data_IF_806804787479
#
_entry.id   IF_806804787479
#
_cell.length_a   1.000
_cell.length_b   1.000
_cell.length_c   1.000
_cell.angle_alpha   90.00
_cell.angle_beta   90.00
_cell.angle_gamma   90.00
#
_symmetry.space_group_name_H-M   'P 1'
#
loop_
_entity.id
_entity.type
_entity.pdbx_description
1 polymer ?
#
# COMPACT_ATOMS: atom_id res chain seq x y z
N UNK A 1 -6.77 -19.54 13.98
CA UNK A 1 -7.50 -18.14 14.78
C UNK A 1 -8.97 -18.17 13.54
N UNK A 2 -10.27 -17.78 13.86
CA UNK A 2 -11.38 -17.60 13.23
C UNK A 2 -10.58 -15.70 12.65
N UNK A 3 -11.25 -16.07 11.22
CA UNK A 3 -11.14 -14.48 10.37
C UNK A 3 -12.25 -14.03 9.54
N UNK A 4 -12.32 -13.07 9.19
CA UNK A 4 -13.73 -12.83 8.68
C UNK A 4 -12.81 -11.92 7.17
N UNK A 5 -13.48 -12.11 6.19
CA UNK A 5 -13.37 -10.84 4.99
C UNK A 5 -13.74 -9.36 5.42
N UNK A 6 -12.79 -8.69 5.14
CA UNK A 6 -13.08 -6.83 5.20
C UNK A 6 -14.32 -6.82 4.75
N UNK A 7 -14.59 -7.03 3.34
CA UNK A 7 -16.11 -7.29 2.63
C UNK A 7 -17.42 -7.64 3.44
N UNK A 8 -16.69 -8.26 4.93
CA UNK A 8 -18.37 -8.75 5.11
C UNK A 8 -18.30 -7.84 6.37
N UNK A 9 -17.23 -7.09 6.74
CA UNK A 9 -17.53 -6.02 7.96
C UNK A 9 -19.13 -5.04 7.95
N UNK A 10 -20.20 -5.50 8.45
CA UNK A 10 -20.71 -4.76 8.15
C UNK A 10 -20.86 -2.96 8.34
N UNK A 11 -20.26 -2.60 9.44
CA UNK A 11 -19.86 -1.21 9.70
C UNK A 11 -19.24 -0.34 8.89
N UNK A 12 -18.43 -1.40 7.78
CA UNK A 12 -17.60 -0.65 6.73
C UNK A 12 -17.47 -0.90 5.76
N UNK A 13 -18.71 0.16 5.23
CA UNK A 13 -19.49 0.22 3.39
C UNK A 13 -18.65 1.07 3.02
N UNK A 14 -17.19 2.19 3.52
CA UNK A 14 -16.94 2.52 2.82
C UNK A 14 -15.29 3.35 3.17
N UNK A 15 -13.92 3.44 2.34
CA UNK A 15 -13.10 3.91 3.25
C UNK A 15 -12.26 4.77 2.21
N UNK A 16 -11.63 5.91 2.07
CA UNK A 16 -11.34 6.80 1.30
C UNK A 16 -9.45 6.36 1.31
N UNK A 17 -9.62 6.24 3.02
CA UNK A 17 -7.64 5.18 2.90
C UNK A 17 -7.60 4.66 3.77
N UNK A 18 -6.50 3.47 3.19
CA UNK A 18 -6.40 2.11 3.47
C UNK A 18 -5.38 1.61 3.98
N UNK A 19 -4.54 1.97 5.36
CA UNK A 19 -3.38 1.29 5.84
C UNK A 19 -3.22 -0.47 6.09
N UNK A 20 -2.20 -1.02 5.79
CA UNK A 20 -2.15 -2.69 6.09
C UNK A 20 -0.87 -2.77 6.25
N UNK A 21 -0.63 -3.51 7.79
CA UNK A 21 0.42 -3.67 8.03
C UNK A 21 0.20 -4.94 8.53
N UNK A 22 0.39 -6.05 8.38
CA UNK A 22 -0.04 -7.29 8.54
C UNK A 22 0.41 -8.25 8.34
N UNK A 23 2.03 -8.38 7.68
CA UNK A 23 3.23 -9.04 7.54
C UNK A 23 2.89 -10.20 6.49
N UNK A 24 2.41 -10.06 5.69
CA UNK A 24 2.66 -11.24 4.28
C UNK A 24 0.84 -11.87 4.43
N UNK A 25 0.37 -11.04 4.67
CA UNK A 25 -1.14 -11.48 4.17
C UNK A 25 -1.81 -10.29 3.64
N UNK A 26 -1.08 -9.42 3.29
CA UNK A 26 -1.83 -8.36 2.49
C UNK A 26 -2.62 -9.07 1.33
N UNK A 27 -2.30 -9.63 0.55
CA UNK A 27 -2.90 -9.72 -0.78
C UNK A 27 -3.68 -10.61 -0.66
N UNK A 28 -4.31 -11.56 0.69
CA UNK A 28 -5.56 -12.30 0.85
C UNK A 28 -6.75 -11.31 1.09
N UNK A 29 -5.96 -10.50 1.65
CA UNK A 29 -7.43 -9.18 2.65
C UNK A 29 -8.03 -8.32 1.44
N UNK A 30 -6.70 -7.95 0.50
CA UNK A 30 -7.21 -7.28 -0.65
C UNK A 30 -7.76 -8.07 -1.61
N UNK A 31 -7.97 -9.36 -2.04
CA UNK A 31 -8.44 -9.77 -2.79
C UNK A 31 -10.20 -10.18 -2.05
N UNK A 32 -10.10 -10.14 -0.80
CA UNK A 32 -11.56 -10.39 -0.14
C UNK A 32 -12.06 -8.57 0.67
N UNK A 33 -11.66 -7.89 -0.09
CA UNK A 33 -11.66 -6.29 -0.04
C UNK A 33 -12.20 -5.70 -1.41
N UNK A 34 -12.85 -6.76 -2.14
CA UNK A 34 -12.77 -6.05 -3.52
C UNK A 34 -14.13 -4.73 -3.39
N UNK A 35 -15.15 -5.04 -2.64
CA UNK A 35 -16.22 -3.75 -2.59
C UNK A 35 -15.61 -2.82 -1.95
N UNK A 36 -14.79 -2.43 -1.02
CA UNK A 36 -14.77 -1.55 -0.04
C UNK A 36 -13.09 -0.94 -1.11
N UNK A 37 -12.59 -1.41 -1.75
CA UNK A 37 -11.68 -0.96 -2.98
C UNK A 37 -11.99 -0.60 -3.78
N UNK A 38 -13.63 -0.59 -4.21
CA UNK A 38 -14.17 0.40 -5.03
C UNK A 38 -14.10 2.21 -4.85
N UNK A 39 -14.39 2.05 -3.40
CA UNK A 39 -14.20 3.29 -2.56
C UNK A 39 -12.90 4.11 -2.36
N UNK A 40 -12.04 3.30 -1.94
CA UNK A 40 -10.74 3.62 -1.64
C UNK A 40 -10.12 4.80 -2.46
N UNK A 41 -9.30 5.40 -2.23
CA UNK A 41 -8.24 6.47 -2.76
C UNK A 41 -6.97 6.55 -2.53
N UNK A 42 -6.61 5.76 -1.67
CA UNK A 42 -5.41 5.79 -1.44
C UNK A 42 -4.90 4.77 -0.44
N UNK A 43 -4.34 4.32 -0.67
CA UNK A 43 -3.34 2.70 -0.41
C UNK A 43 -2.29 2.63 0.72
N UNK A 44 -2.22 2.43 1.71
CA UNK A 44 -0.55 2.21 2.19
C UNK A 44 -0.70 0.79 2.67
N UNK A 45 0.48 -0.26 1.81
CA UNK A 45 0.87 -1.81 1.82
C UNK A 45 1.98 -1.89 2.41
N UNK A 46 2.46 -3.08 3.35
CA UNK A 46 3.55 -3.31 3.52
C UNK A 46 4.29 -4.41 2.28
N UNK A 47 5.33 -4.14 1.90
CA UNK A 47 5.25 -5.15 0.56
C UNK A 47 6.96 -5.56 1.11
N UNK A 48 6.81 -7.06 0.33
CA UNK A 48 8.05 -7.68 0.44
C UNK A 48 8.85 -8.06 -1.02
N UNK A 49 10.06 -7.85 -0.67
CA UNK A 49 11.05 -8.11 -1.77
C UNK A 49 11.48 -9.71 -1.87
N UNK A 50 11.41 -10.47 -0.76
CA UNK A 50 11.53 -11.52 -0.76
C UNK A 50 10.82 -12.62 0.16
N UNK A 51 11.20 -13.44 0.28
CA UNK A 51 9.88 -14.08 1.83
C UNK A 51 10.79 -14.22 2.69
N UNK A 52 9.93 -13.81 3.45
CA UNK A 52 10.49 -13.35 4.95
C UNK A 52 9.65 -14.66 5.43
N UNK A 53 8.28 -14.90 5.01
CA UNK A 53 7.29 -16.21 5.39
C UNK A 53 6.89 -17.24 4.94
N UNK A 54 7.00 -18.41 4.76
CA UNK A 54 7.13 -19.40 3.95
C UNK A 54 5.27 -19.00 2.55
N UNK A 55 5.68 -18.69 1.46
CA UNK A 55 4.68 -18.83 0.38
C UNK A 55 3.84 -17.50 0.74
N UNK A 56 4.58 -16.45 1.25
CA UNK A 56 4.00 -15.03 1.40
C UNK A 56 3.65 -14.47 -0.29
N UNK A 57 2.83 -13.56 -0.37
CA UNK A 57 2.78 -12.60 -1.62
C UNK A 57 4.18 -12.12 -1.60
N UNK A 58 4.87 -11.37 -2.94
CA UNK A 58 5.79 -10.31 -3.04
C UNK A 58 5.56 -9.14 -3.36
N UNK A 59 5.94 -7.86 -3.36
CA UNK A 59 5.15 -7.01 -4.20
C UNK A 59 5.32 -6.54 -5.32
N UNK A 60 5.71 -8.02 -6.03
CA UNK A 60 4.89 -8.08 -7.87
C UNK A 60 3.85 -8.69 -7.90
N UNK A 61 3.40 -9.17 -6.88
CA UNK A 61 2.10 -9.99 -6.72
C UNK A 61 1.08 -8.59 -5.99
N UNK A 62 1.61 -8.72 -4.86
CA UNK A 62 0.68 -7.22 -4.84
C UNK A 62 0.37 -5.62 -5.70
N UNK A 63 1.54 -5.33 -6.51
CA UNK A 63 1.66 -4.68 -6.89
C UNK A 63 0.28 -5.16 -8.33
N UNK A 64 0.67 -6.42 -8.92
CA UNK A 64 -0.38 -6.85 -10.42
C UNK A 64 -1.69 -6.99 -9.65
N UNK A 65 -1.92 -7.39 -8.39
CA UNK A 65 -3.58 -7.16 -8.10
C UNK A 65 -3.88 -5.26 -7.99
N UNK A 66 -3.34 -4.59 -7.04
CA UNK A 66 -3.87 -3.47 -6.93
C UNK A 66 -3.69 -2.49 -8.29
N UNK A 67 -2.78 -2.74 -9.26
CA UNK A 67 -3.25 -2.82 -10.69
C UNK A 67 -3.97 -2.95 -11.17
N UNK A 68 -4.78 -4.06 -11.09
CA UNK A 68 -5.56 -4.72 -11.62
C UNK A 68 -7.39 -4.14 -11.32
N UNK A 69 -7.03 -3.73 -10.01
CA UNK A 69 -8.16 -2.96 -9.55
C UNK A 69 -8.03 -1.42 -9.20
N UNK A 70 -7.55 -1.01 -10.38
CA UNK A 70 -7.49 0.22 -10.98
C UNK A 70 -6.85 1.37 -9.55
N UNK A 71 -5.83 1.15 -9.04
CA UNK A 71 -4.80 1.69 -8.56
C UNK A 71 -3.12 1.39 -9.16
N UNK A 72 -2.77 2.62 -9.18
CA UNK A 72 -1.32 3.17 -9.50
C UNK A 72 -0.20 3.60 -8.52
N UNK A 73 0.70 2.57 -8.28
CA UNK A 73 1.91 2.66 -7.74
C UNK A 73 2.49 4.15 -7.73
N UNK A 74 2.55 4.58 -6.21
CA UNK A 74 2.67 6.37 -5.96
C UNK A 74 4.38 6.54 -5.63
N UNK A 75 4.37 5.55 -4.21
CA UNK A 75 5.77 6.05 -3.82
C UNK A 75 5.96 5.00 -2.30
N UNK A 76 7.81 4.92 -1.74
CA UNK A 76 7.54 4.06 -1.05
C UNK A 76 7.60 4.75 0.56
N UNK A 77 6.61 4.64 1.91
CA UNK A 77 6.92 5.25 2.79
C UNK A 77 8.05 5.42 3.89
N UNK A 78 8.88 5.84 4.06
CA UNK A 78 9.81 5.80 5.05
C UNK A 78 11.16 5.28 3.71
N UNK A 79 10.94 4.98 2.94
CA UNK A 79 11.97 4.22 1.95
C UNK A 79 12.24 2.93 2.11
N UNK A 80 13.11 2.14 1.31
CA UNK A 80 13.36 0.65 1.58
C UNK A 80 13.91 0.01 2.64
N UNK A 81 13.60 -0.74 3.56
CA UNK A 81 13.96 -1.45 4.67
C UNK A 81 14.78 -2.69 4.39
N UNK A 82 15.85 -3.15 5.25
CA UNK A 82 16.32 -4.39 4.66
C UNK A 82 17.78 -4.73 6.00
N UNK A 83 18.94 -5.89 5.47
CA UNK A 83 19.35 -6.27 6.34
C UNK A 83 20.56 -6.12 5.79
N UNK A 84 21.92 -6.62 6.41
CA UNK A 84 22.87 -7.44 5.92
C UNK A 84 22.52 -8.84 5.18
N UNK A 85 23.01 -8.96 3.73
CA UNK A 85 23.25 -10.02 3.60
C UNK A 85 23.70 -11.38 4.16
N UNK A 86 24.19 -11.10 4.79
CA UNK A 86 24.77 -12.45 5.27
C UNK A 86 25.14 -12.13 6.78
N UNK A 87 25.12 -12.77 8.35
CA UNK A 87 25.50 -12.10 9.71
C UNK A 87 26.62 -11.17 9.77
N UNK A 88 26.31 -9.65 9.83
CA UNK A 88 27.27 -8.63 10.19
C UNK A 88 27.22 -7.40 10.40
N UNK A 89 27.70 -7.02 11.44
CA UNK A 89 27.52 -5.90 11.96
C UNK A 89 28.01 -4.47 11.95
N UNK A 90 27.35 -3.89 11.36
CA UNK A 90 28.10 -2.70 10.84
C UNK A 90 27.61 -1.31 11.93
N UNK A 91 28.63 -0.59 12.35
CA UNK A 91 28.49 0.10 13.17
C UNK A 91 27.68 0.31 14.21
N UNK A 92 28.06 -0.81 14.71
CA UNK A 92 27.35 -1.72 16.35
C UNK A 92 26.06 -1.62 16.28
N UNK A 93 25.57 -1.87 14.75
CA UNK A 93 24.47 -2.41 14.80
C UNK A 93 23.80 -3.72 13.60
N UNK A 94 23.34 -4.64 14.03
CA UNK A 94 23.20 -6.03 13.48
C UNK A 94 22.20 -5.64 12.60
N UNK A 95 21.12 -4.88 12.68
CA UNK A 95 20.02 -4.36 11.86
C UNK A 95 20.12 -3.50 10.92
N UNK A 96 21.66 -3.19 10.46
CA UNK A 96 21.73 -2.27 9.93
C UNK A 96 21.81 -2.91 8.05
N UNK A 97 21.19 -2.44 7.07
CA UNK A 97 20.99 -2.27 6.05
C UNK A 97 22.30 -1.89 5.28
N UNK A 98 23.15 -2.92 4.11
CA UNK A 98 23.86 -2.58 3.06
C UNK A 98 23.33 -2.45 2.30
N UNK A 99 23.01 -3.64 1.70
CA UNK A 99 22.00 -3.87 -0.17
C UNK A 99 21.33 -4.34 -0.14
N UNK A 100 20.96 -5.41 0.40
CA UNK A 100 19.82 -6.49 0.36
C UNK A 100 18.55 -5.63 1.14
N UNK A 101 17.50 -5.51 0.43
CA UNK A 101 15.78 -4.79 0.71
C UNK A 101 15.64 -5.80 1.05
N UNK A 102 14.38 -6.11 2.00
CA UNK A 102 13.59 -6.76 2.29
C UNK A 102 12.20 -6.57 2.31
N UNK A 103 11.84 -5.44 3.17
CA UNK A 103 10.65 -5.12 2.80
C UNK A 103 10.40 -3.42 2.57
N UNK A 104 8.86 -2.59 2.20
CA UNK A 104 8.95 -1.51 2.56
C UNK A 104 7.34 -1.43 2.47
N UNK A 105 7.17 -0.07 3.63
CA UNK A 105 5.49 0.56 3.29
C UNK A 105 5.48 1.07 1.57
N UNK A 106 4.52 0.32 0.39
CA UNK A 106 3.96 0.70 -0.91
C UNK A 106 3.20 1.86 -0.36
N UNK A 107 2.73 3.02 -1.10
CA UNK A 107 1.72 3.73 -1.06
C UNK A 107 1.64 3.67 -2.90
N UNK A 108 0.11 3.49 -2.96
CA UNK A 108 -0.46 3.55 -4.14
C UNK A 108 -1.86 4.19 -3.88
N UNK A 109 -2.49 4.69 -4.80
CA UNK A 109 -3.34 5.35 -5.09
C UNK A 109 -4.24 5.42 -6.17
N UNK A 110 -5.38 5.94 -6.21
CA UNK A 110 -6.57 5.67 -7.37
C UNK A 110 -6.01 5.92 -8.66
N UNK A 111 -6.23 5.45 -10.00
CA UNK A 111 -5.41 5.93 -10.76
C UNK A 111 -6.22 7.41 -11.69
N UNK A 112 -4.95 8.55 -10.95
CA UNK A 112 -5.01 9.52 -11.50
C UNK A 112 -5.12 9.73 -13.08
N UNK A 113 -4.80 8.56 -14.09
CA UNK A 113 -5.61 9.11 -15.30
C UNK A 113 -6.43 9.40 -16.02
N UNK A 114 -7.71 8.93 -15.05
CA UNK A 114 -9.12 8.86 -14.77
C UNK A 114 -9.95 8.84 -13.76
N UNK A 115 -9.44 10.81 -13.08
CA UNK A 115 -9.94 11.61 -12.41
C UNK A 115 -11.54 11.73 -12.61
N UNK A 116 -11.82 11.67 -14.01
CA UNK A 116 -13.12 11.83 -14.43
C UNK A 116 -14.54 11.07 -13.95
N UNK A 117 -13.86 10.09 -13.55
CA UNK A 117 -14.67 8.50 -12.88
C UNK A 117 -15.05 8.77 -11.67
N UNK A 118 -14.48 9.69 -10.72
CA UNK A 118 -14.51 10.05 -9.23
C UNK A 118 -15.54 11.66 -8.80
N UNK A 119 -16.37 11.51 -8.03
CA UNK A 119 -17.57 12.25 -7.53
C UNK A 119 -16.04 13.62 -7.07
N UNK A 120 -16.88 14.69 -7.11
CA UNK A 120 -16.55 16.31 -6.73
C UNK A 120 -16.02 15.50 -5.12
N UNK A 121 -16.73 15.16 -3.90
CA UNK A 121 -15.94 14.92 -2.87
C UNK A 121 -15.19 13.66 -2.40
N UNK A 122 -15.60 12.89 -3.48
CA UNK A 122 -13.97 11.78 -3.70
C UNK A 122 -12.77 13.09 -4.20
N UNK A 123 -12.79 13.73 -5.52
CA UNK A 123 -11.45 14.28 -5.77
C UNK A 123 -11.02 15.61 -4.67
N UNK A 124 -12.03 15.76 -3.78
CA UNK A 124 -11.77 16.82 -2.67
C UNK A 124 -10.70 16.32 -1.79
N UNK A 125 -11.87 14.87 -1.21
CA UNK A 125 -10.42 13.91 -0.57
C UNK A 125 -9.43 13.44 -0.93
N UNK A 126 -9.14 13.23 -2.06
CA UNK A 126 -8.22 12.65 -2.73
C UNK A 126 -7.25 13.77 -2.66
N UNK A 127 -7.24 14.71 -2.68
CA UNK A 127 -6.50 16.35 -3.03
C UNK A 127 -6.00 15.89 -1.44
N UNK A 128 -6.54 16.36 0.01
CA UNK A 128 -6.22 16.33 0.80
C UNK A 128 -5.30 15.21 1.18
N UNK A 129 -5.75 13.90 1.07
CA UNK A 129 -5.04 12.42 0.73
C UNK A 129 -3.54 12.61 0.87
N UNK A 130 -3.77 13.40 -0.68
CA UNK A 130 -2.44 13.51 -1.72
C UNK A 130 -1.48 14.48 -1.10
N UNK A 131 -1.79 15.58 -0.20
CA UNK A 131 -0.95 16.98 0.43
C UNK A 131 -0.45 16.46 1.79
N UNK A 132 -1.49 15.53 2.51
CA UNK A 132 -1.27 15.78 3.91
C UNK A 132 -0.86 14.05 4.07
N UNK A 133 -0.81 13.38 3.70
CA UNK A 133 -0.52 12.27 3.81
C UNK A 133 0.53 11.59 2.58
N UNK A 134 0.26 11.47 1.58
CA UNK A 134 1.42 11.36 0.85
C UNK A 134 2.65 12.37 0.85
N UNK A 135 2.77 13.76 1.25
CA UNK A 135 3.13 14.85 0.69
C UNK A 135 3.68 14.95 -0.63
N UNK A 136 2.72 14.92 -1.56
CA UNK A 136 2.36 15.35 -3.46
C UNK A 136 1.80 16.36 -3.53
N UNK A 137 2.72 17.48 -3.24
CA UNK A 137 2.20 18.56 -3.45
C UNK A 137 1.40 18.33 -5.18
N UNK A 138 2.51 17.92 -6.30
CA UNK A 138 1.49 17.79 -7.36
C UNK A 138 1.31 17.32 -8.15
N UNK A 139 0.59 15.64 -7.65
CA UNK A 139 -0.97 15.17 -7.26
C UNK A 139 -1.27 15.42 -6.92
N UNK A 140 -1.15 16.22 -5.92
CA UNK A 140 -2.67 17.26 -5.11
C UNK A 140 -3.19 18.08 -6.66
N UNK A 141 -2.04 19.25 -7.11
CA UNK A 141 -2.51 20.08 -8.14
C UNK A 141 -2.75 19.43 -9.37
N UNK A 142 -2.37 18.33 -9.77
CA UNK A 142 -3.20 17.23 -10.95
C UNK A 142 -4.52 17.54 -10.30
N UNK A 143 -4.84 17.06 -9.40
CA UNK A 143 -6.67 16.49 -9.02
C UNK A 143 -7.47 17.88 -8.80
N UNK A 144 -6.89 18.46 -8.66
CA UNK A 144 -7.76 20.12 -8.66
C UNK A 144 -7.25 21.46 -9.08
#
# INVERSE_FOLDING_TARGET
VQTHRLDDIAEINAADFLKMDIQGSELKVLENATNLLETTLVLQVEVEFVELYKGQPLFADVDSFLRSRGFQFHCFDGGLAGRTFKPLVVNDNINQKINQVLWADAFYVRDWMNLGALSKEQLITYAILSLDILKSPDLTHLIL
#
